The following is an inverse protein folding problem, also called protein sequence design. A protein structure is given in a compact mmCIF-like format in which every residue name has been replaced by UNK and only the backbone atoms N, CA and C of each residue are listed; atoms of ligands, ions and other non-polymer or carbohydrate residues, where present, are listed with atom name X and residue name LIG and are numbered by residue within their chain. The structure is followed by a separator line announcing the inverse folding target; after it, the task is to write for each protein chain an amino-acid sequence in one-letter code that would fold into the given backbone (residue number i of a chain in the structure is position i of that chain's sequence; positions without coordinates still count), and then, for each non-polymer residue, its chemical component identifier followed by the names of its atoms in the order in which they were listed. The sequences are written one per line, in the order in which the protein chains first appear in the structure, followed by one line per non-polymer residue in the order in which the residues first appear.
data_IF_845599434958
#
_entry.id   IF_845599434958
#
_cell.length_a   1.000
_cell.length_b   1.000
_cell.length_c   1.000
_cell.angle_alpha   90.00
_cell.angle_beta   90.00
_cell.angle_gamma   90.00
#
_symmetry.space_group_name_H-M   'P 1'
#
loop_
_entity.id
_entity.type
_entity.pdbx_description
1 polymer ?
#
# COMPACT_ATOMS: atom_id res chain seq x y z
N UNK A 1 -14.71 -50.57 78.01
CA UNK A 1 -15.37 -51.03 77.21
C UNK A 1 -16.05 -49.85 76.49
N UNK A 2 -15.62 -49.70 75.17
CA UNK A 2 -16.15 -48.23 73.73
C UNK A 2 -14.69 -47.50 73.44
N UNK A 3 -14.02 -47.69 72.63
CA UNK A 3 -14.02 -47.80 71.42
C UNK A 3 -14.30 -46.15 70.73
N UNK A 4 -13.17 -45.65 70.42
CA UNK A 4 -12.85 -44.52 69.19
C UNK A 4 -13.85 -43.61 69.09
N UNK A 5 -13.64 -41.92 68.04
CA UNK A 5 -12.65 -42.51 66.91
C UNK A 5 -11.96 -41.30 66.97
N UNK A 6 -10.79 -41.48 65.95
CA UNK A 6 -10.48 -41.03 64.87
C UNK A 6 -10.47 -39.53 64.58
N UNK A 7 -9.31 -38.17 64.11
CA UNK A 7 -9.18 -37.42 63.43
C UNK A 7 -7.13 -37.16 63.07
N UNK A 8 -6.89 -37.60 62.50
CA UNK A 8 -6.48 -37.34 61.22
C UNK A 8 -5.93 -35.59 60.77
N UNK A 9 -4.64 -36.06 60.88
CA UNK A 9 -3.85 -35.03 59.79
C UNK A 9 -4.06 -33.53 59.73
N UNK A 10 -2.83 -33.17 60.25
CA UNK A 10 -2.33 -31.27 59.69
C UNK A 10 -0.79 -31.51 59.76
N UNK A 11 -0.19 -31.55 58.38
CA UNK A 11 0.99 -30.70 58.26
C UNK A 11 1.33 -30.33 56.88
N UNK A 12 0.90 -28.89 56.89
CA UNK A 12 0.92 -28.17 55.35
C UNK A 12 2.36 -28.07 55.10
N UNK A 13 3.04 -29.06 54.18
CA UNK A 13 4.02 -28.45 53.62
C UNK A 13 3.41 -27.53 52.05
N UNK A 14 3.46 -26.25 51.51
CA UNK A 14 3.48 -25.81 50.78
C UNK A 14 4.72 -25.95 49.62
N UNK A 15 4.45 -27.06 48.46
CA UNK A 15 5.75 -26.24 47.43
C UNK A 15 4.87 -26.61 46.11
N UNK A 16 4.35 -25.48 45.79
CA UNK A 16 3.96 -25.40 44.23
C UNK A 16 5.04 -25.87 43.94
N UNK A 17 5.04 -26.65 42.74
CA UNK A 17 6.42 -27.21 41.46
C UNK A 17 5.83 -26.00 40.61
N UNK A 18 6.66 -25.51 40.47
CA UNK A 18 5.94 -24.23 39.03
C UNK A 18 6.27 -24.95 37.51
N UNK A 19 5.39 -25.96 37.69
CA UNK A 19 5.54 -26.65 36.03
C UNK A 19 5.95 -25.21 35.14
N UNK A 20 7.79 -25.19 34.48
CA UNK A 20 7.68 -24.66 33.54
C UNK A 20 7.92 -24.97 32.31
N UNK A 21 6.60 -25.69 31.58
CA UNK A 21 6.70 -25.33 30.25
C UNK A 21 7.40 -24.48 29.66
N UNK A 22 8.98 -25.21 29.21
CA UNK A 22 9.82 -24.90 28.23
C UNK A 22 9.28 -24.22 27.17
N UNK A 23 8.85 -23.13 26.48
CA UNK A 23 8.64 -23.20 25.11
C UNK A 23 10.02 -22.91 24.49
N UNK A 24 10.72 -23.96 23.85
CA UNK A 24 11.15 -23.60 23.07
C UNK A 24 11.26 -22.57 22.03
N UNK A 25 11.50 -21.26 22.04
CA UNK A 25 11.29 -20.71 20.77
C UNK A 25 12.24 -20.93 19.93
N UNK A 26 12.35 -21.58 18.41
CA UNK A 26 13.16 -21.89 17.87
C UNK A 26 13.65 -20.19 17.05
N UNK A 27 14.30 -19.90 17.72
CA UNK A 27 14.84 -18.74 16.61
C UNK A 27 15.61 -19.29 15.22
N UNK A 28 14.53 -19.73 14.43
CA UNK A 28 14.34 -19.75 12.86
C UNK A 28 14.49 -18.65 12.89
N UNK A 29 15.41 -17.83 11.71
CA UNK A 29 15.34 -16.51 11.08
C UNK A 29 14.19 -16.66 10.29
N UNK A 30 13.30 -16.05 10.54
CA UNK A 30 11.68 -16.27 9.53
C UNK A 30 12.42 -16.00 8.26
N UNK A 31 12.18 -17.20 7.96
CA UNK A 31 12.50 -17.44 6.40
C UNK A 31 11.19 -16.94 5.30
N UNK A 32 10.57 -15.85 5.57
CA UNK A 32 9.47 -15.19 5.02
C UNK A 32 9.99 -14.86 3.59
N UNK A 33 11.61 -14.53 2.58
CA UNK A 33 11.80 -14.24 2.16
C UNK A 33 12.28 -15.32 0.86
N UNK A 34 12.17 -16.78 1.25
CA UNK A 34 12.28 -17.58 -0.06
C UNK A 34 10.94 -17.93 -0.66
N UNK A 35 9.78 -17.42 0.13
CA UNK A 35 8.62 -16.79 -1.12
C UNK A 35 8.33 -15.55 -1.75
N UNK A 36 8.87 -15.06 -2.19
CA UNK A 36 9.11 -13.70 -2.55
C UNK A 36 10.00 -13.67 -3.84
N UNK A 37 8.93 -13.22 -4.96
CA UNK A 37 9.81 -13.08 -6.16
C UNK A 37 11.08 -12.34 -6.08
N UNK A 38 12.07 -12.26 -6.73
CA UNK A 38 13.47 -11.57 -7.23
C UNK A 38 13.15 -10.47 -7.24
N UNK A 39 11.57 -10.25 -7.41
CA UNK A 39 11.46 -8.84 -7.96
C UNK A 39 10.79 -7.95 -6.32
N UNK A 40 10.55 -8.79 -5.66
CA UNK A 40 10.16 -8.26 -4.28
C UNK A 40 10.73 -8.06 -3.35
N UNK A 41 12.40 -8.93 -3.57
CA UNK A 41 13.19 -8.87 -2.21
C UNK A 41 13.99 -7.47 -2.67
N UNK A 42 13.97 -6.75 -3.90
CA UNK A 42 14.39 -5.42 -4.33
C UNK A 42 13.83 -4.22 -3.26
N UNK A 43 15.12 -3.71 -2.72
CA UNK A 43 14.53 -2.68 -1.61
C UNK A 43 14.13 -1.23 -2.50
N UNK A 44 13.31 -1.39 -1.70
CA UNK A 44 12.27 -0.01 -2.11
C UNK A 44 12.47 1.10 -3.00
N UNK A 45 13.98 1.79 -2.87
CA UNK A 45 14.51 2.61 -3.62
C UNK A 45 14.69 2.20 -4.85
N UNK A 46 15.08 0.48 -5.41
CA UNK A 46 15.31 -0.11 -6.28
C UNK A 46 14.01 0.12 -6.82
N UNK A 47 12.94 -1.19 -6.48
CA UNK A 47 11.69 -0.75 -6.74
C UNK A 47 10.92 0.83 -7.24
N UNK A 48 10.85 1.56 -6.60
CA UNK A 48 10.70 2.91 -6.70
C UNK A 48 11.02 3.66 -7.84
N UNK A 49 12.52 3.33 -8.00
CA UNK A 49 12.95 3.52 -9.61
C UNK A 49 13.07 2.98 -10.99
N UNK A 50 12.77 1.68 -10.38
CA UNK A 50 11.88 0.62 -11.97
C UNK A 50 10.76 1.18 -12.48
N UNK A 51 9.65 1.37 -11.23
CA UNK A 51 8.18 1.90 -11.37
C UNK A 51 8.05 3.75 -11.93
N UNK A 52 9.43 3.89 -11.64
CA UNK A 52 9.76 5.53 -11.86
C UNK A 52 9.97 5.63 -13.45
N UNK A 53 10.73 4.32 -14.00
CA UNK A 53 11.24 4.63 -15.22
C UNK A 53 10.34 4.52 -16.34
N UNK A 54 9.28 3.33 -15.45
CA UNK A 54 8.28 2.26 -17.11
C UNK A 54 7.07 2.90 -16.14
N UNK A 55 6.18 4.18 -15.75
CA UNK A 55 4.97 4.12 -14.99
C UNK A 55 3.92 3.27 -15.97
N UNK A 56 4.11 2.90 -17.15
CA UNK A 56 2.98 2.08 -17.76
C UNK A 56 3.19 1.02 -17.47
N UNK A 57 4.28 0.22 -16.86
CA UNK A 57 4.44 -0.93 -16.49
C UNK A 57 4.21 -1.26 -15.27
N UNK A 58 4.01 -0.04 -14.32
CA UNK A 58 3.47 0.07 -13.32
C UNK A 58 2.02 -0.61 -12.97
N UNK A 59 1.49 0.13 -13.80
CA UNK A 59 -0.33 -0.87 -13.76
C UNK A 59 -0.56 -1.73 -13.80
N UNK A 60 0.88 -2.80 -14.43
CA UNK A 60 0.49 -4.12 -14.60
C UNK A 60 1.33 -4.89 -13.60
N UNK A 61 2.28 -4.17 -13.09
CA UNK A 61 3.24 -4.72 -11.62
C UNK A 61 2.23 -4.99 -10.65
N UNK A 62 1.00 -3.86 -10.07
CA UNK A 62 0.25 -3.70 -9.16
C UNK A 62 -0.67 -4.74 -9.09
N UNK A 63 -1.25 -5.51 -10.37
CA UNK A 63 -1.72 -6.51 -10.29
C UNK A 63 -1.41 -7.78 -10.17
N UNK A 64 -0.18 -8.02 -10.05
CA UNK A 64 0.46 -9.11 -9.64
C UNK A 64 0.74 -9.74 -8.63
N UNK A 65 0.99 -8.91 -7.21
CA UNK A 65 1.23 -9.44 -6.02
C UNK A 65 1.03 -8.21 -5.01
N UNK A 66 0.16 -9.07 -4.22
CA UNK A 66 0.10 -7.66 -3.20
C UNK A 66 1.02 -6.72 -2.57
N UNK A 67 2.19 -7.28 -2.21
CA UNK A 67 3.24 -6.48 -2.13
C UNK A 67 3.88 -5.30 -3.10
N UNK A 68 3.80 -5.15 -4.23
CA UNK A 68 4.06 -4.98 -5.62
C UNK A 68 2.96 -3.93 -5.64
N UNK A 69 1.98 -4.28 -5.64
CA UNK A 69 0.82 -3.18 -5.47
C UNK A 69 1.16 -2.16 -4.47
N UNK A 70 1.31 -2.56 -3.00
CA UNK A 70 1.74 -1.55 -2.04
C UNK A 70 2.60 -0.78 -2.49
N UNK A 71 3.95 -1.39 -2.86
CA UNK A 71 4.91 -1.01 -3.56
C UNK A 71 4.92 0.44 -4.37
N UNK A 72 3.89 -0.15 -5.60
CA UNK A 72 3.53 0.72 -6.49
C UNK A 72 2.48 2.00 -6.04
N UNK A 73 1.40 1.64 -5.20
CA UNK A 73 0.31 2.90 -4.76
C UNK A 73 1.00 3.40 -3.84
N UNK A 74 1.98 3.14 -2.76
CA UNK A 74 3.08 4.00 -2.27
C UNK A 74 4.10 5.11 -3.12
N UNK A 75 5.07 4.36 -4.06
CA UNK A 75 5.32 5.46 -5.02
C UNK A 75 4.41 6.29 -5.85
N UNK A 76 3.32 5.92 -6.01
CA UNK A 76 2.84 6.90 -6.72
C UNK A 76 2.24 8.14 -5.83
N UNK A 77 1.70 7.93 -4.36
CA UNK A 77 1.64 9.04 -3.45
C UNK A 77 2.87 9.37 -2.79
N UNK A 78 3.97 9.14 -3.10
CA UNK A 78 5.33 9.47 -2.39
C UNK A 78 5.73 10.44 -3.26
N UNK A 79 6.16 10.04 -4.96
CA UNK A 79 5.89 11.03 -5.84
C UNK A 79 4.93 11.52 -6.49
N UNK A 80 4.83 13.14 -5.93
CA UNK A 80 4.28 14.16 -6.64
C UNK A 80 5.09 14.58 -7.56
N UNK A 81 4.87 13.46 -9.02
CA UNK A 81 5.99 14.26 -10.67
C UNK A 81 5.06 15.48 -10.71
N UNK A 82 5.39 16.38 -10.77
CA UNK A 82 4.87 17.59 -11.35
C UNK A 82 4.52 17.00 -12.74
N UNK A 83 3.45 16.09 -13.45
CA UNK A 83 3.17 16.07 -14.65
C UNK A 83 2.91 17.50 -15.20
N UNK A 84 1.59 17.89 -14.89
CA UNK A 84 1.25 19.05 -14.98
C UNK A 84 2.74 20.29 -14.93
N UNK A 85 2.85 20.96 -15.86
CA UNK A 85 3.81 22.08 -15.78
C UNK A 85 3.17 23.49 -15.46
N UNK A 86 1.75 23.62 -16.09
CA UNK A 86 1.01 24.72 -16.03
C UNK A 86 -0.64 24.50 -16.14
N UNK A 87 -1.28 24.89 -15.15
CA UNK A 87 -2.19 25.00 -15.33
C UNK A 87 -3.65 26.61 -15.08
N UNK A 88 -4.19 26.22 -16.72
CA UNK A 88 -4.50 27.95 -16.75
C UNK A 88 -6.06 27.78 -16.70
N UNK A 89 -6.80 28.59 -15.97
CA UNK A 89 -8.40 28.52 -15.89
C UNK A 89 -8.99 29.45 -16.66
N UNK A 90 -9.29 29.94 -17.37
CA UNK A 90 -9.95 31.05 -18.23
C UNK A 90 -11.88 31.04 -17.96
N UNK A 91 -12.35 32.22 -17.43
CA UNK A 91 -13.94 32.77 -17.13
C UNK A 91 -14.32 33.28 -18.51
N UNK A 92 -15.01 32.81 -18.98
CA UNK A 92 -15.56 33.42 -20.17
C UNK A 92 -17.07 32.92 -19.97
N UNK A 93 -17.60 34.83 -20.75
CA UNK A 93 -19.29 34.70 -20.92
C UNK A 93 -19.94 33.89 -22.16
N UNK A 94 -20.50 33.01 -22.10
CA UNK A 94 -21.58 32.50 -22.87
C UNK A 94 -22.70 32.75 -23.31
N UNK A 95 -23.41 32.86 -24.10
CA UNK A 95 -24.68 33.14 -24.72
C UNK A 95 -25.67 32.50 -23.01
N UNK A 96 -24.92 31.19 -22.87
CA UNK A 96 -25.75 30.41 -21.46
C UNK A 96 -25.28 30.64 -20.40
N UNK A 97 -24.51 31.74 -20.02
CA UNK A 97 -23.94 32.18 -18.69
C UNK A 97 -22.53 32.11 -18.64
N UNK A 98 -21.91 32.26 -17.44
CA UNK A 98 -20.58 32.49 -16.87
C UNK A 98 -20.04 31.18 -17.44
N UNK A 99 -19.08 30.79 -17.78
CA UNK A 99 -18.32 29.31 -17.74
C UNK A 99 -16.60 29.51 -17.83
N UNK A 100 -16.08 28.42 -17.10
CA UNK A 100 -14.82 28.53 -17.07
C UNK A 100 -14.55 27.30 -18.25
N UNK A 101 -13.02 27.24 -18.42
CA UNK A 101 -12.15 26.49 -19.65
C UNK A 101 -11.21 26.30 -18.63
N UNK A 102 -10.66 25.00 -18.45
CA UNK A 102 -9.82 24.58 -17.69
C UNK A 102 -8.36 24.58 -19.37
N UNK A 103 -7.28 24.82 -19.26
CA UNK A 103 -5.48 24.30 -19.80
C UNK A 103 -5.25 23.71 -19.01
N UNK A 104 -4.65 22.39 -19.19
CA UNK A 104 -3.72 22.09 -19.03
C UNK A 104 -2.35 21.39 -19.41
N UNK A 105 -1.11 22.35 -19.48
CA UNK A 105 -0.08 22.17 -20.03
C UNK A 105 0.91 20.32 -19.23
N UNK A 106 0.89 19.58 -20.23
CA UNK A 106 1.79 18.92 -19.97
C UNK A 106 3.28 18.05 -20.80
N UNK A 107 4.15 17.61 -19.99
CA UNK A 107 5.12 17.76 -20.81
C UNK A 107 5.08 16.18 -22.24
N UNK A 108 5.52 16.30 -23.35
CA UNK A 108 5.11 15.24 -23.62
C UNK A 108 5.32 14.02 -23.78
N UNK A 109 6.88 13.88 -22.48
CA UNK A 109 7.12 12.89 -21.72
C UNK A 109 6.61 12.03 -20.91
N UNK A 110 5.32 13.39 -20.13
CA UNK A 110 4.80 12.46 -19.31
C UNK A 110 2.84 12.72 -19.87
N UNK A 111 2.89 12.61 -21.46
CA UNK A 111 1.66 12.61 -21.50
C UNK A 111 0.90 11.11 -21.39
N UNK A 112 1.65 10.08 -21.80
CA UNK A 112 0.87 9.18 -20.95
C UNK A 112 0.29 8.71 -19.62
N UNK A 113 1.31 9.32 -18.58
CA UNK A 113 1.50 9.28 -17.39
C UNK A 113 0.15 9.94 -16.86
N UNK A 114 0.01 11.04 -17.22
CA UNK A 114 -1.11 12.42 -17.36
C UNK A 114 -2.53 11.73 -17.50
N UNK A 115 -2.39 10.97 -18.92
CA UNK A 115 -3.88 10.55 -18.97
C UNK A 115 -3.74 9.11 -18.34
N UNK A 116 -3.25 8.23 -18.01
CA UNK A 116 -3.33 7.45 -17.36
C UNK A 116 -4.02 7.34 -15.84
N UNK A 117 -2.98 9.01 -15.05
CA UNK A 117 -3.91 9.39 -13.92
C UNK A 117 -5.19 10.09 -14.37
N UNK A 118 -5.68 10.46 -15.41
CA UNK A 118 -6.85 11.33 -15.47
C UNK A 118 -7.87 9.90 -15.55
N UNK A 119 -7.71 8.78 -16.06
CA UNK A 119 -8.70 7.72 -16.72
C UNK A 119 -8.97 6.72 -15.13
N UNK A 120 -7.74 6.54 -14.04
CA UNK A 120 -7.39 5.69 -12.64
C UNK A 120 -8.28 6.60 -11.85
N UNK A 121 -8.70 8.22 -12.27
CA UNK A 121 -8.63 9.06 -10.93
C UNK A 121 -10.38 9.15 -10.93
N UNK A 122 -11.06 8.95 -12.23
CA UNK A 122 -12.28 9.29 -12.58
C UNK A 122 -13.20 9.07 -11.26
N UNK A 123 -14.60 9.93 -10.84
CA UNK A 123 -15.68 9.62 -11.06
C UNK A 123 -15.99 10.77 -11.89
N UNK A 124 -16.76 10.02 -12.72
CA UNK A 124 -18.11 10.87 -13.95
C UNK A 124 -17.73 11.74 -14.36
N UNK A 125 -16.83 12.33 -14.79
CA UNK A 125 -16.42 13.47 -15.32
C UNK A 125 -16.71 13.38 -16.97
N UNK A 126 -17.93 13.94 -17.44
CA UNK A 126 -17.99 13.52 -18.89
C UNK A 126 -17.21 14.30 -19.49
N UNK A 127 -16.02 15.13 -19.42
CA UNK A 127 -15.29 15.86 -20.33
C UNK A 127 -15.06 15.63 -21.61
N UNK A 128 -16.09 15.84 -22.43
CA UNK A 128 -16.40 16.07 -23.74
C UNK A 128 -14.70 16.98 -24.40
N UNK A 129 -13.32 15.57 -24.52
CA UNK A 129 -12.78 16.35 -24.90
C UNK A 129 -12.11 15.71 -26.06
N UNK A 130 -12.15 16.93 -27.29
CA UNK A 130 -11.31 16.51 -28.22
C UNK A 130 -9.68 17.04 -28.55
N UNK A 131 -9.32 15.75 -27.80
CA UNK A 131 -7.36 16.37 -27.90
C UNK A 131 -7.34 16.07 -29.22
N UNK A 132 -6.73 17.26 -29.62
CA UNK A 132 -5.77 17.25 -30.68
C UNK A 132 -4.57 17.13 -30.53
N UNK A 133 -3.78 16.46 -31.29
CA UNK A 133 -2.39 16.22 -31.80
C UNK A 133 -1.19 17.22 -32.29
#
# INVERSE_FOLDING_TARGET
KKNQPKMRRRNRDDSLSDDLESVQVCDEPIREFDSLSALEQLSKEIMSTIIGYSPESAAELRLTSRLLRCLVDEHIRRKTVPIIRELAIEKYSSTFGVCFRGYVMVLKSHANLFELRLKLRQPQFNLHQRIKR
#
